data_IF_625944391957
#
_entry.id   IF_625944391957
#
_cell.length_a   1.000
_cell.length_b   1.000
_cell.length_c   1.000
_cell.angle_alpha   90.00
_cell.angle_beta   90.00
_cell.angle_gamma   90.00
#
_symmetry.space_group_name_H-M   'P 1'
#
loop_
_entity.id
_entity.type
_entity.pdbx_description
1 polymer ?
#
# COMPACT_ATOMS: atom_id res chain seq x y z
N UNK A 1 9.09 30.61 0.21
CA UNK A 1 8.53 30.37 -0.92
C UNK A 1 8.16 28.69 -1.62
N UNK A 2 6.99 28.08 -1.34
CA UNK A 2 6.80 27.08 -1.48
C UNK A 2 6.58 27.01 -3.97
N UNK A 3 6.84 26.07 -4.55
CA UNK A 3 6.56 25.87 -5.68
C UNK A 3 5.55 24.61 -5.89
N UNK A 4 4.24 24.91 -6.44
CA UNK A 4 3.01 24.37 -6.23
C UNK A 4 2.82 23.52 -7.65
N UNK A 5 2.99 22.21 -8.13
CA UNK A 5 2.84 21.76 -9.46
C UNK A 5 1.19 22.05 -9.31
N UNK A 6 0.68 22.25 -10.39
CA UNK A 6 -0.65 22.32 -11.02
C UNK A 6 -0.87 21.17 -12.32
N UNK A 7 -1.39 20.07 -12.09
CA UNK A 7 -1.84 19.11 -13.28
C UNK A 7 -3.17 19.38 -13.50
N UNK A 8 -3.53 19.56 -14.97
CA UNK A 8 -4.33 19.87 -15.74
C UNK A 8 -4.74 19.86 -17.22
N UNK A 9 -5.61 19.67 -17.49
CA UNK A 9 -5.89 19.81 -19.19
C UNK A 9 -6.35 21.23 -19.71
N UNK A 10 -5.42 22.07 -19.81
CA UNK A 10 -5.49 23.40 -20.31
C UNK A 10 -6.51 23.83 -21.55
N UNK A 11 -6.49 22.85 -22.33
CA UNK A 11 -7.44 22.54 -23.51
C UNK A 11 -8.94 22.68 -22.77
N UNK A 12 -9.36 22.69 -22.05
CA UNK A 12 -11.16 22.40 -21.47
C UNK A 12 -10.55 22.91 -20.21
N UNK A 13 -10.16 23.39 -19.11
CA UNK A 13 -10.14 23.89 -17.65
C UNK A 13 -9.34 25.41 -17.59
N UNK A 14 -9.09 26.00 -18.88
CA UNK A 14 -7.97 27.00 -18.36
C UNK A 14 -8.22 28.25 -17.36
N UNK A 15 -9.72 28.61 -17.01
CA UNK A 15 -10.33 29.39 -16.26
C UNK A 15 -10.20 28.91 -15.14
N UNK A 16 -9.81 27.71 -14.30
CA UNK A 16 -9.97 27.09 -13.61
C UNK A 16 -8.64 27.15 -12.97
N UNK A 17 -7.69 26.77 -14.38
CA UNK A 17 -6.26 26.85 -13.93
C UNK A 17 -5.71 28.28 -13.86
N UNK A 18 -6.37 29.13 -14.27
CA UNK A 18 -6.15 30.75 -14.06
C UNK A 18 -6.47 30.91 -12.48
N UNK A 19 -7.44 30.41 -11.83
CA UNK A 19 -8.27 30.90 -11.04
C UNK A 19 -7.35 30.09 -9.70
N UNK A 20 -6.84 28.84 -9.66
CA UNK A 20 -6.31 28.08 -9.53
C UNK A 20 -4.47 28.74 -9.21
N UNK A 21 -4.04 29.39 -10.31
CA UNK A 21 -2.89 29.49 -10.35
C UNK A 21 -2.79 31.42 -9.32
N UNK A 22 -3.91 32.05 -9.47
CA UNK A 22 -4.31 33.32 -9.18
C UNK A 22 -3.98 33.50 -7.47
N UNK A 23 -4.83 32.01 -7.19
CA UNK A 23 -4.93 31.82 -5.58
C UNK A 23 -3.63 31.16 -4.72
N UNK A 24 -2.74 30.57 -5.92
CA UNK A 24 -1.11 30.49 -5.13
C UNK A 24 -0.41 31.63 -5.26
N UNK A 25 -0.35 32.31 -6.03
CA UNK A 25 0.47 33.12 -6.09
C UNK A 25 -0.04 34.42 -4.96
N UNK A 26 -1.36 34.67 -5.18
CA UNK A 26 -1.81 35.29 -3.18
C UNK A 26 -1.10 34.49 -2.53
N UNK A 27 -0.81 33.15 -2.00
CA UNK A 27 -0.36 33.06 -0.65
C UNK A 27 1.07 32.96 -0.52
N UNK A 28 2.00 34.13 -1.36
CA UNK A 28 3.29 34.28 -1.34
C UNK A 28 4.09 32.49 -1.99
N UNK A 29 3.40 31.95 -2.58
CA UNK A 29 3.91 30.73 -3.36
C UNK A 29 3.83 30.81 -4.73
N UNK A 30 4.77 29.90 -5.77
CA UNK A 30 4.57 29.91 -7.20
C UNK A 30 3.77 28.54 -7.47
N UNK A 31 3.15 28.99 -8.32
CA UNK A 31 2.72 28.18 -9.32
C UNK A 31 2.81 27.55 -10.23
N UNK A 32 3.32 26.14 -10.79
CA UNK A 32 3.81 25.42 -12.13
C UNK A 32 3.28 25.32 -12.34
N UNK A 33 2.68 25.47 -13.92
CA UNK A 33 1.20 24.75 -14.79
C UNK A 33 1.81 23.35 -15.61
N UNK A 34 1.26 22.61 -15.20
CA UNK A 34 1.84 21.33 -15.90
C UNK A 34 0.62 20.73 -17.10
N UNK A 35 0.30 20.64 -18.75
CA UNK A 35 -0.65 20.46 -19.15
C UNK A 35 -0.35 19.61 -19.51
N UNK A 36 -1.37 18.57 -19.17
CA UNK A 36 -1.82 17.39 -19.87
C UNK A 36 -2.93 17.38 -20.57
N UNK A 37 -3.13 18.02 -21.33
CA UNK A 37 -3.91 18.52 -22.47
C UNK A 37 -3.82 17.35 -24.14
N UNK A 38 -4.99 16.56 -23.87
CA UNK A 38 -5.33 16.02 -25.30
C UNK A 38 -6.06 16.39 -26.38
N UNK A 39 -6.60 17.30 -26.36
CA UNK A 39 -7.18 18.26 -27.13
C UNK A 39 -6.47 19.36 -28.24
N UNK A 40 -7.01 19.27 -29.65
CA UNK A 40 -5.74 20.20 -30.59
C UNK A 40 -5.65 21.39 -29.89
N UNK A 41 -6.47 22.28 -29.19
CA UNK A 41 -6.10 23.82 -29.31
C UNK A 41 -5.94 24.15 -27.83
N UNK A 42 -5.32 24.66 -27.01
CA UNK A 42 -4.94 25.36 -25.77
C UNK A 42 -5.05 26.67 -25.93
N UNK A 43 -5.83 27.47 -25.29
CA UNK A 43 -5.95 28.55 -24.81
C UNK A 43 -5.25 29.45 -24.05
N UNK A 44 -4.26 29.05 -24.09
CA UNK A 44 -3.44 29.55 -22.15
C UNK A 44 -2.01 28.62 -22.80
N UNK A 45 -0.86 29.41 -22.13
CA UNK A 45 0.53 29.09 -22.15
C UNK A 45 0.68 28.02 -20.70
N UNK A 46 0.87 27.30 -20.67
CA UNK A 46 1.49 26.69 -19.13
C UNK A 46 2.92 26.49 -19.28
N UNK A 47 3.40 26.78 -17.87
CA UNK A 47 4.97 26.71 -17.33
C UNK A 47 5.63 25.65 -18.04
N UNK A 48 4.85 24.39 -18.08
CA UNK A 48 5.53 22.73 -18.67
C UNK A 48 4.19 22.38 -19.69
N UNK A 49 4.71 22.25 -21.02
CA UNK A 49 3.63 22.32 -21.84
C UNK A 49 3.33 20.82 -22.10
N UNK A 50 2.34 20.18 -22.75
CA UNK A 50 1.96 18.71 -22.82
C UNK A 50 3.36 17.87 -23.99
N UNK A 51 4.01 18.85 -24.76
CA UNK A 51 5.29 18.46 -25.93
C UNK A 51 6.16 18.14 -24.65
N UNK A 52 6.78 18.90 -23.68
CA UNK A 52 8.01 18.84 -23.14
C UNK A 52 7.29 17.52 -22.09
N UNK A 53 6.08 17.18 -21.53
CA UNK A 53 5.46 16.02 -20.64
C UNK A 53 5.73 14.92 -21.70
N UNK A 54 5.15 14.61 -22.53
CA UNK A 54 5.07 13.75 -23.40
C UNK A 54 6.88 13.63 -24.04
N UNK A 55 7.87 14.11 -23.86
CA UNK A 55 8.75 13.81 -24.56
C UNK A 55 9.61 13.25 -23.18
N UNK A 56 9.02 13.01 -22.51
CA UNK A 56 9.37 12.34 -21.13
C UNK A 56 9.05 11.03 -21.18
N UNK A 57 7.85 10.88 -21.91
CA UNK A 57 7.58 9.32 -22.35
C UNK A 57 8.09 8.97 -23.47
N UNK A 58 8.75 9.86 -24.23
CA UNK A 58 9.44 9.48 -25.56
C UNK A 58 8.32 9.33 -26.94
N UNK A 59 7.45 10.15 -26.59
CA UNK A 59 6.58 10.18 -27.63
C UNK A 59 6.18 12.06 -27.95
N UNK A 60 5.84 11.80 -29.39
CA UNK A 60 6.03 13.89 -29.87
C UNK A 60 4.52 13.54 -29.71
N UNK A 61 3.35 14.93 -29.81
CA UNK A 61 2.36 15.50 -29.75
C UNK A 61 1.44 14.87 -31.44
N UNK A 62 2.60 14.82 -32.25
CA UNK A 62 1.74 14.69 -33.58
C UNK A 62 1.41 12.97 -33.38
N UNK A 63 2.18 12.23 -33.12
CA UNK A 63 2.09 10.85 -32.18
C UNK A 63 0.73 10.09 -31.67
N UNK A 64 0.72 11.13 -30.25
CA UNK A 64 -0.52 11.01 -29.27
C UNK A 64 -1.35 11.93 -30.10
N UNK A 65 -1.81 12.72 -30.73
CA UNK A 65 -2.68 13.04 -31.43
C UNK A 65 -3.19 12.00 -32.60
N UNK A 66 -2.42 11.55 -33.40
CA UNK A 66 -2.98 10.34 -34.17
C UNK A 66 -3.65 9.19 -33.64
N UNK A 67 -3.23 8.43 -32.11
CA UNK A 67 -3.51 7.94 -31.29
C UNK A 67 -5.27 8.08 -30.79
N UNK A 68 -5.87 7.22 -30.72
CA UNK A 68 -7.48 7.12 -29.66
C UNK A 68 -7.25 7.44 -29.13
N UNK A 69 -8.15 7.92 -28.20
CA UNK A 69 -8.35 8.85 -26.88
C UNK A 69 -8.04 8.05 -25.60
N UNK A 70 -8.34 6.10 -25.92
CA UNK A 70 -7.24 5.81 -24.69
C UNK A 70 -5.98 5.88 -24.65
N UNK A 71 -5.25 5.50 -25.75
CA UNK A 71 -3.92 5.80 -26.33
C UNK A 71 -3.35 6.96 -25.79
N UNK A 72 -3.99 7.55 -26.28
CA UNK A 72 -3.56 9.21 -25.97
C UNK A 72 -3.43 9.63 -24.72
N UNK A 73 -4.19 8.75 -23.71
CA UNK A 73 -4.27 8.94 -22.00
C UNK A 73 -3.56 8.10 -21.51
N UNK A 74 -3.33 7.12 -22.16
CA UNK A 74 -1.84 6.28 -21.80
C UNK A 74 -0.93 6.45 -21.50
N UNK A 75 -0.27 7.15 -22.91
CA UNK A 75 1.16 8.15 -23.44
C UNK A 75 1.06 9.52 -22.65
N UNK A 76 0.27 9.95 -22.35
CA UNK A 76 -0.32 11.02 -21.00
C UNK A 76 0.15 10.69 -19.78
N UNK A 77 -0.30 9.96 -19.26
CA UNK A 77 0.05 9.23 -17.94
C UNK A 77 1.43 8.70 -17.61
N UNK A 78 2.34 8.19 -18.54
CA UNK A 78 3.27 7.58 -18.53
C UNK A 78 4.27 8.95 -18.27
N UNK A 79 3.79 9.42 -19.64
CA UNK A 79 4.79 11.07 -19.61
C UNK A 79 4.92 11.97 -18.30
N UNK A 80 3.45 12.25 -18.08
CA UNK A 80 3.19 13.17 -16.83
C UNK A 80 3.88 12.45 -15.34
N UNK A 81 3.89 10.96 -15.26
CA UNK A 81 4.34 10.67 -14.02
C UNK A 81 5.56 10.71 -13.91
N UNK A 82 6.46 10.61 -15.20
CA UNK A 82 7.69 10.43 -15.19
C UNK A 82 8.42 11.93 -14.98
N UNK A 83 7.61 13.14 -15.45
CA UNK A 83 7.88 14.29 -15.29
C UNK A 83 7.59 14.64 -14.34
N UNK A 84 6.76 14.23 -13.60
CA UNK A 84 6.60 14.61 -11.90
C UNK A 84 7.29 14.31 -10.92
N UNK A 85 8.36 12.65 -11.17
CA UNK A 85 9.23 12.18 -10.73
C UNK A 85 10.35 13.13 -10.65
N UNK A 86 10.71 13.78 -11.87
CA UNK A 86 11.75 14.39 -12.17
C UNK A 86 11.79 15.61 -11.27
N UNK A 87 10.96 16.48 -11.20
CA UNK A 87 10.25 17.81 -10.82
C UNK A 87 10.67 17.60 -9.21
N UNK A 88 9.73 16.87 -8.21
CA UNK A 88 10.26 15.99 -6.91
C UNK A 88 11.84 15.92 -6.81
N UNK A 89 12.12 15.00 -7.31
CA UNK A 89 13.99 14.60 -7.65
C UNK A 89 14.35 15.73 -7.57
N UNK A 90 14.33 16.56 -8.66
CA UNK A 90 15.14 18.11 -8.68
C UNK A 90 14.65 19.10 -7.55
N UNK A 91 14.02 18.89 -6.54
CA UNK A 91 13.32 19.75 -5.72
C UNK A 91 12.51 20.84 -6.36
N UNK A 92 12.32 20.89 -7.70
CA UNK A 92 11.61 22.28 -8.42
C UNK A 92 10.16 22.59 -8.02
N UNK A 93 9.18 21.43 -7.19
CA UNK A 93 8.24 21.47 -7.09
C UNK A 93 7.93 21.08 -5.35
N UNK A 94 7.29 21.28 -4.32
CA UNK A 94 7.29 20.88 -2.91
C UNK A 94 5.89 20.79 -2.35
N UNK A 95 4.77 20.81 -3.70
CA UNK A 95 3.51 19.86 -3.39
C UNK A 95 2.52 19.92 -4.38
N UNK A 96 1.74 19.64 -4.83
CA UNK A 96 1.40 18.66 -5.97
C UNK A 96 -0.43 18.80 -6.34
N UNK A 97 -1.18 19.75 -7.32
CA UNK A 97 -2.56 19.73 -7.20
C UNK A 97 -2.27 19.10 -8.53
N UNK A 98 -3.88 17.73 -8.85
CA UNK A 98 -4.24 17.36 -9.87
C UNK A 98 -6.01 18.24 -10.03
N UNK A 99 -6.43 18.39 -10.84
CA UNK A 99 -7.83 18.82 -11.57
C UNK A 99 -8.37 18.16 -12.42
N UNK A 100 -9.79 17.66 -12.13
CA UNK A 100 -10.80 17.70 -13.28
C UNK A 100 -11.48 16.41 -13.20
N UNK A 101 -11.72 16.12 -14.22
CA UNK A 101 -13.10 14.69 -13.99
C UNK A 101 -12.15 13.53 -14.10
N UNK A 102 -12.74 12.35 -14.80
CA UNK A 102 -12.77 11.01 -14.56
C UNK A 102 -10.97 11.01 -15.40
N UNK A 103 -10.78 11.55 -16.44
CA UNK A 103 -9.36 10.94 -17.17
C UNK A 103 -8.20 11.61 -16.12
N UNK A 104 -8.57 13.20 -16.21
CA UNK A 104 -7.40 14.07 -15.47
C UNK A 104 -7.27 13.36 -14.27
N UNK A 105 -8.21 12.58 -13.35
CA UNK A 105 -8.35 12.09 -12.34
C UNK A 105 -6.83 11.08 -12.14
N UNK A 106 -7.30 10.08 -13.53
CA UNK A 106 -6.36 8.87 -13.90
C UNK A 106 -5.28 9.36 -13.87
N UNK A 107 -5.14 10.56 -15.00
CA UNK A 107 -3.48 10.88 -14.93
C UNK A 107 -2.66 11.65 -13.91
N UNK A 108 -3.59 12.06 -13.12
CA UNK A 108 -3.07 12.85 -11.81
C UNK A 108 -2.76 11.49 -10.87
N UNK A 109 -3.92 10.22 -10.55
CA UNK A 109 -3.66 9.48 -9.57
C UNK A 109 -2.32 8.70 -10.06
N UNK A 110 -2.13 8.46 -11.21
CA UNK A 110 -1.22 7.90 -11.31
C UNK A 110 0.38 8.29 -11.03
N UNK A 111 0.63 9.55 -11.55
CA UNK A 111 1.39 10.00 -11.13
C UNK A 111 1.44 9.95 -9.79
N UNK A 112 0.54 10.62 -9.36
CA UNK A 112 1.21 11.17 -7.69
C UNK A 112 0.80 10.01 -6.44
N UNK A 113 0.83 8.92 -7.06
CA UNK A 113 1.18 7.38 -6.75
C UNK A 113 2.35 7.30 -6.75
N UNK A 114 3.10 7.75 -7.60
CA UNK A 114 4.90 7.46 -7.39
C UNK A 114 5.52 8.45 -6.52
N UNK A 115 4.46 9.49 -5.93
CA UNK A 115 5.34 10.35 -4.66
C UNK A 115 5.80 9.80 -3.33
N UNK A 116 6.28 9.90 -2.58
CA UNK A 116 6.49 9.38 -1.50
C UNK A 116 5.42 9.64 -0.52
N UNK A 117 5.30 8.97 0.87
CA UNK A 117 4.49 9.56 2.09
C UNK A 117 5.06 10.60 2.51
N UNK A 118 3.74 11.47 2.59
CA UNK A 118 3.77 12.94 3.78
C UNK A 118 4.10 13.63 2.51
N UNK A 119 4.64 13.74 1.17
CA UNK A 119 4.87 14.61 0.54
C UNK A 119 3.40 15.21 0.09
N UNK A 120 3.29 16.51 -0.23
CA UNK A 120 1.86 17.21 -0.35
C UNK A 120 1.34 16.83 -1.46
N UNK A 121 0.34 16.20 -1.53
CA UNK A 121 -0.36 15.94 -2.95
C UNK A 121 -1.87 15.73 -3.04
N UNK A 122 -2.86 16.55 -3.92
CA UNK A 122 -4.00 16.86 -3.70
C UNK A 122 -4.85 16.48 -4.97
N UNK A 123 -5.70 16.14 -4.71
CA UNK A 123 -6.32 15.81 -6.29
C UNK A 123 -8.14 16.88 -5.93
N UNK A 124 -8.31 17.33 -7.00
CA UNK A 124 -10.08 18.36 -7.19
C UNK A 124 -10.34 17.61 -8.44
N UNK A 125 -11.31 16.07 -7.72
CA UNK A 125 -11.68 15.27 -8.81
C UNK A 125 -13.77 15.54 -8.79
N UNK A 126 -14.10 15.34 -9.71
CA UNK A 126 -15.56 15.21 -10.29
C UNK A 126 -15.75 13.47 -9.72
N UNK A 127 -14.87 12.49 -9.43
CA UNK A 127 -15.28 10.93 -9.58
C UNK A 127 -15.27 10.87 -8.09
N UNK A 128 -14.76 11.32 -7.17
CA UNK A 128 -13.93 11.74 -5.33
C UNK A 128 -15.20 11.32 -4.86
N UNK A 129 -16.71 10.54 -5.24
CA UNK A 129 -17.98 10.71 -4.95
C UNK A 129 -18.40 9.64 -5.47
N UNK A 130 -19.35 8.99 -5.19
CA UNK A 130 -20.09 7.74 -5.83
C UNK A 130 -19.42 5.75 -5.92
N UNK A 131 -20.01 5.23 -6.62
CA UNK A 131 -19.86 3.50 -6.64
C UNK A 131 -18.36 3.45 -7.72
N UNK A 132 -17.32 3.66 -7.13
CA UNK A 132 -16.21 3.40 -7.60
C UNK A 132 -14.78 2.65 -6.65
N UNK A 133 -14.44 1.99 -6.79
CA UNK A 133 -13.34 1.60 -5.81
C UNK A 133 -12.27 2.36 -5.95
N UNK A 134 -12.19 3.20 -4.79
CA UNK A 134 -11.57 4.56 -4.54
C UNK A 134 -9.40 3.92 -4.72
N UNK A 135 -9.42 2.69 -4.23
CA UNK A 135 -7.64 2.48 -4.26
C UNK A 135 -7.38 2.97 -5.84
N UNK A 136 -8.17 2.71 -6.79
CA UNK A 136 -7.88 3.96 -8.26
C UNK A 136 -7.41 5.18 -8.15
N UNK A 137 -7.72 5.76 -7.09
CA UNK A 137 -7.24 7.38 -6.91
C UNK A 137 -6.01 7.63 -5.92
N UNK A 138 -6.09 6.67 -4.96
CA UNK A 138 -5.23 6.87 -3.76
C UNK A 138 -4.23 6.39 -3.26
N UNK A 139 -4.45 4.66 -4.38
CA UNK A 139 -3.82 3.35 -4.12
C UNK A 139 -3.35 2.90 -2.70
N UNK A 140 -1.73 2.84 -2.56
CA UNK A 140 -1.16 2.66 -1.25
C UNK A 140 -0.74 4.00 -0.78
N UNK A 141 -0.79 5.16 -1.16
CA UNK A 141 -0.53 6.79 -0.58
C UNK A 141 -1.55 7.84 -0.35
N UNK A 142 -1.08 8.10 0.56
CA UNK A 142 -1.31 9.48 1.23
C UNK A 142 -1.94 10.96 0.31
N UNK A 143 -2.96 10.28 -0.44
CA UNK A 143 -3.35 11.46 -1.62
C UNK A 143 -4.56 12.12 -0.78
N UNK A 144 -4.60 13.20 -0.56
CA UNK A 144 -5.84 13.78 -0.82
C UNK A 144 -6.81 13.89 -1.83
N UNK A 145 -7.65 13.71 -1.72
CA UNK A 145 -8.81 13.43 -2.89
C UNK A 145 -10.30 14.66 -2.17
N UNK A 146 -10.24 15.81 -3.09
CA UNK A 146 -11.64 16.66 -2.71
C UNK A 146 -12.45 16.53 -3.53
N UNK A 147 -14.09 16.37 -3.31
CA UNK A 147 -15.15 15.93 -4.47
C UNK A 147 -15.45 17.52 -4.66
N UNK A 148 -15.78 17.60 -6.44
CA UNK A 148 -15.51 18.95 -6.74
C UNK A 148 -16.89 19.23 -6.78
N UNK A 149 -17.39 18.59 -6.48
CA UNK A 149 -19.33 18.95 -6.50
C UNK A 149 -19.71 19.10 -7.94
N UNK A 150 -19.34 20.32 -8.61
CA UNK A 150 -19.81 20.38 -10.00
C UNK A 150 -18.52 19.93 -10.65
N UNK A 151 -18.81 20.05 -11.97
CA UNK A 151 -18.03 19.80 -13.27
C UNK A 151 -17.19 21.20 -12.98
N UNK A 152 -15.94 20.87 -13.97
CA UNK A 152 -15.28 21.99 -14.19
C UNK A 152 -15.63 22.41 -15.83
N UNK A 153 -16.33 23.16 -15.81
CA UNK A 153 -17.11 23.79 -17.20
C UNK A 153 -17.15 25.15 -17.28
N UNK A 154 -15.96 25.85 -16.53
CA UNK A 154 -16.32 26.94 -16.30
C UNK A 154 -16.53 27.89 -14.97
N UNK A 155 -16.00 28.62 -14.69
CA UNK A 155 -15.91 29.33 -13.29
C UNK A 155 -17.17 29.57 -13.24
N UNK A 156 -17.60 29.27 -11.39
CA UNK A 156 -19.16 29.54 -10.88
C UNK A 156 -18.96 29.65 -9.38
N UNK A 157 -19.49 30.14 -8.81
CA UNK A 157 -19.43 29.95 -7.26
C UNK A 157 -18.93 29.33 -6.76
N UNK A 158 -19.74 28.03 -7.01
CA UNK A 158 -19.12 26.64 -6.38
C UNK A 158 -17.86 25.69 -6.24
N UNK A 159 -17.36 26.21 -8.11
CA UNK A 159 -15.93 26.06 -8.08
C UNK A 159 -14.70 26.56 -7.46
N UNK A 160 -15.33 28.09 -6.95
CA UNK A 160 -14.55 29.44 -6.70
C UNK A 160 -14.27 28.70 -5.35
N UNK A 161 -15.32 28.39 -4.53
CA UNK A 161 -15.36 27.64 -3.24
C UNK A 161 -14.73 26.82 -3.01
N UNK A 162 -14.60 25.75 -4.00
CA UNK A 162 -13.82 24.39 -3.54
C UNK A 162 -12.75 24.08 -4.26
N UNK A 163 -12.49 24.80 -5.61
CA UNK A 163 -11.10 24.95 -5.61
C UNK A 163 -10.25 26.21 -4.95
N UNK A 164 -10.69 26.83 -4.43
CA UNK A 164 -10.06 27.91 -3.11
C UNK A 164 -9.78 27.26 -1.58
N UNK A 165 -10.77 26.22 -1.62
CA UNK A 165 -10.17 25.40 -0.52
C UNK A 165 -9.33 24.16 -0.58
N UNK A 166 -9.63 24.04 -1.95
CA UNK A 166 -8.51 22.79 -1.82
C UNK A 166 -7.08 23.42 -2.25
N UNK A 167 -7.02 24.66 -2.79
CA UNK A 167 -5.71 25.43 -3.19
C UNK A 167 -5.45 25.73 -1.67
N UNK A 168 -5.96 26.17 -0.53
CA UNK A 168 -5.67 26.63 0.88
C UNK A 168 -5.59 25.08 1.78
N UNK A 169 -5.81 24.33 1.31
CA UNK A 169 -4.83 22.63 2.15
C UNK A 169 -4.15 22.54 1.63
N UNK A 170 -3.89 22.10 0.43
CA UNK A 170 -2.40 22.76 -0.19
C UNK A 170 -1.45 23.28 0.34
N UNK A 171 -1.56 24.73 0.09
CA UNK A 171 -1.23 25.52 0.90
C UNK A 171 -0.29 25.53 2.02
N UNK A 172 -1.66 24.91 3.28
CA UNK A 172 -1.16 24.68 4.41
C UNK A 172 -0.06 23.27 4.00
N UNK A 173 -0.55 22.23 4.10
CA UNK A 173 0.64 21.30 3.44
C UNK A 173 1.61 21.96 3.35
N UNK A 174 1.93 22.29 2.27
CA UNK A 174 3.36 22.86 1.79
C UNK A 174 4.34 23.89 2.66
N UNK A 175 3.34 24.81 3.36
CA UNK A 175 3.63 25.34 4.43
C UNK A 175 3.94 25.05 5.55
N UNK A 176 2.93 24.08 6.09
CA UNK A 176 3.62 23.57 7.58
C UNK A 176 3.38 22.12 7.95
N UNK A 177 3.19 21.07 6.85
CA UNK A 177 3.78 19.41 6.37
C UNK A 177 4.82 19.45 5.55
N UNK A 178 4.20 18.75 4.84
CA UNK A 178 5.46 18.24 3.94
C UNK A 178 6.56 17.63 3.88
N UNK A 179 6.67 17.48 5.05
CA UNK A 179 7.87 16.21 6.11
C UNK A 179 7.89 15.04 5.21
N UNK A 180 8.91 14.44 4.59
CA UNK A 180 9.00 12.87 4.60
C UNK A 180 8.97 12.13 5.99
N UNK A 181 8.99 10.92 5.60
CA UNK A 181 8.95 9.72 6.95
C UNK A 181 10.28 10.29 7.11
N UNK A 182 10.99 10.44 8.68
CA UNK A 182 12.38 10.60 9.04
C UNK A 182 12.35 9.84 9.93
N UNK A 183 13.10 8.74 10.12
CA UNK A 183 13.12 7.69 11.31
C UNK A 183 14.31 8.15 12.38
N UNK A 184 14.76 9.41 11.90
CA UNK A 184 16.04 10.17 12.94
C UNK A 184 17.01 8.80 13.37
N UNK A 185 17.22 7.91 12.31
CA UNK A 185 18.06 6.93 12.99
C UNK A 185 17.54 5.52 13.30
N UNK A 186 16.22 5.93 14.05
CA UNK A 186 15.65 4.75 14.52
C UNK A 186 15.28 3.77 13.81
N UNK A 187 15.23 2.34 14.62
CA UNK A 187 14.58 1.23 13.69
C UNK A 187 13.36 1.19 14.36
N UNK A 188 12.46 0.81 13.15
CA UNK A 188 11.03 0.59 13.55
C UNK A 188 10.93 -1.06 12.91
N UNK A 189 9.94 -1.77 13.60
CA UNK A 189 9.67 -2.99 13.40
C UNK A 189 8.23 -3.13 12.83
N UNK A 190 8.05 -3.61 11.25
CA UNK A 190 6.77 -3.79 10.74
C UNK A 190 6.30 -4.61 11.61
N UNK A 191 4.90 -4.75 11.98
CA UNK A 191 4.45 -6.28 11.96
C UNK A 191 2.50 -6.12 11.52
N UNK A 192 2.25 -7.10 11.04
CA UNK A 192 0.85 -7.59 10.47
C UNK A 192 -0.21 -8.10 11.50
N UNK A 193 -1.50 -7.99 11.40
CA UNK A 193 -2.35 -8.10 12.48
C UNK A 193 -3.94 -8.56 11.58
N UNK A 194 -5.11 -9.05 11.92
CA UNK A 194 -6.60 -8.45 11.56
C UNK A 194 -6.98 -8.86 12.94
N UNK A 195 -8.48 -8.42 12.87
CA UNK A 195 -9.24 -8.88 14.04
C UNK A 195 -9.61 -10.67 14.84
N UNK A 196 -8.83 -11.06 13.78
CA UNK A 196 -8.30 -12.97 14.45
C UNK A 196 -7.28 -12.93 14.99
N UNK A 197 -6.31 -12.25 14.51
CA UNK A 197 -5.13 -12.39 15.53
C UNK A 197 -4.27 -11.21 16.26
N UNK A 198 -5.42 -10.27 16.73
CA UNK A 198 -4.95 -9.05 16.86
C UNK A 198 -4.34 -9.26 18.49
N UNK A 199 -5.24 -10.02 19.38
CA UNK A 199 -4.37 -9.93 20.69
C UNK A 199 -2.94 -10.13 20.98
N UNK A 200 -3.00 -11.28 20.32
CA UNK A 200 -1.52 -12.13 20.13
C UNK A 200 -0.71 -10.97 19.64
N UNK A 201 -0.79 -10.43 18.68
CA UNK A 201 0.01 -9.22 17.77
C UNK A 201 0.37 -8.37 18.28
N UNK A 202 -0.91 -7.37 19.19
CA UNK A 202 -0.28 -6.34 20.39
C UNK A 202 -0.02 -6.86 21.13
N UNK A 203 -0.24 -8.22 22.20
CA UNK A 203 0.49 -8.54 23.40
C UNK A 203 2.42 -8.48 22.75
N UNK A 204 2.96 -9.03 21.84
CA UNK A 204 3.61 -9.13 21.33
C UNK A 204 4.69 -8.04 20.84
N UNK A 205 3.50 -6.75 20.21
CA UNK A 205 3.87 -5.82 19.85
C UNK A 205 4.41 -4.75 21.38
N UNK A 206 3.39 -5.02 22.17
CA UNK A 206 3.80 -4.19 23.74
C UNK A 206 5.22 -4.47 24.46
N UNK A 207 5.05 -5.99 24.41
CA UNK A 207 5.68 -6.44 24.69
C UNK A 207 7.50 -6.07 24.39
N UNK A 208 7.74 -6.32 23.20
CA UNK A 208 8.86 -5.41 22.35
C UNK A 208 9.13 -4.03 22.71
N UNK A 209 7.66 -3.15 22.87
CA UNK A 209 7.69 -1.79 22.96
C UNK A 209 8.38 -1.49 24.96
N UNK A 210 7.95 -2.11 25.49
CA UNK A 210 8.53 -2.39 26.82
C UNK A 210 9.66 -2.49 26.94
N UNK A 211 10.42 -3.40 26.26
CA UNK A 211 11.92 -2.93 25.75
C UNK A 211 12.72 -2.27 24.77
N UNK A 212 11.97 -1.04 24.91
CA UNK A 212 12.11 0.23 23.78
C UNK A 212 12.63 -0.08 22.13
N UNK A 213 11.94 -1.08 21.73
CA UNK A 213 11.95 -1.11 20.42
C UNK A 213 10.52 -0.47 19.58
N UNK A 214 10.37 0.04 18.31
CA UNK A 214 9.68 0.77 18.04
C UNK A 214 8.75 0.05 17.15
N UNK A 215 7.59 -0.18 16.76
CA UNK A 215 6.78 -0.61 16.06
C UNK A 215 5.50 -0.08 15.30
N UNK A 216 5.47 -0.49 14.05
CA UNK A 216 4.27 -0.25 13.23
C UNK A 216 3.58 -1.27 13.07
N UNK A 217 2.16 -1.33 13.10
CA UNK A 217 1.42 -2.07 12.86
C UNK A 217 0.40 -1.83 11.52
N UNK A 218 0.23 -2.96 10.66
CA UNK A 218 -0.07 -2.72 9.04
C UNK A 218 -1.91 -4.01 8.83
N UNK A 219 -2.85 -3.89 8.96
CA UNK A 219 -3.88 -4.31 8.83
C UNK A 219 -3.94 -5.32 7.41
N UNK A 220 -3.62 -6.92 7.79
CA UNK A 220 -3.82 -7.43 6.78
C UNK A 220 -5.33 -7.67 5.92
N UNK A 221 -5.63 -6.52 5.01
CA UNK A 221 -6.88 -6.97 4.41
C UNK A 221 -6.49 -5.84 2.96
N UNK A 222 -5.12 -6.28 2.48
CA UNK A 222 -4.47 -6.69 1.24
C UNK A 222 -3.80 -4.90 0.85
N UNK A 223 -4.32 -3.89 1.30
CA UNK A 223 -3.54 -2.65 0.79
C UNK A 223 -2.49 -2.81 2.07
N UNK A 224 -3.02 -3.32 3.34
CA UNK A 224 -1.48 -3.37 4.52
C UNK A 224 -0.17 -4.05 4.61
N UNK A 225 -0.74 -5.19 4.15
CA UNK A 225 0.98 -5.81 3.25
C UNK A 225 1.63 -4.45 2.37
N UNK A 226 0.84 -4.48 1.01
CA UNK A 226 1.41 -3.52 0.34
C UNK A 226 2.19 -2.51 0.56
N UNK A 227 1.57 -1.73 1.74
CA UNK A 227 2.26 -0.85 2.36
C UNK A 227 3.20 -1.13 3.02
N UNK A 228 3.48 -2.23 4.01
CA UNK A 228 4.45 -2.59 4.56
C UNK A 228 5.55 -2.77 3.51
N UNK A 229 5.02 -3.72 2.68
CA UNK A 229 6.21 -3.81 1.45
C UNK A 229 6.92 -2.74 0.62
N UNK A 230 6.15 -2.02 0.60
CA UNK A 230 6.52 -0.37 0.25
C UNK A 230 7.59 0.06 1.29
N UNK A 231 7.28 0.06 2.22
CA UNK A 231 7.77 1.04 3.64
C UNK A 231 9.32 0.30 3.68
N UNK A 232 9.45 -1.21 3.94
CA UNK A 232 10.74 -1.63 3.67
C UNK A 232 11.88 -1.46 2.54
N UNK A 233 11.15 -1.22 1.41
CA UNK A 233 11.84 -0.93 0.06
C UNK A 233 12.19 0.66 0.37
N UNK A 234 11.58 1.59 1.07
CA UNK A 234 11.95 3.03 0.70
C UNK A 234 12.58 2.88 2.51
N UNK A 235 12.97 1.67 3.26
CA UNK A 235 14.03 1.90 4.33
C UNK A 235 13.35 2.57 5.65
N UNK A 236 11.96 2.38 5.37
CA UNK A 236 11.39 2.89 6.85
C UNK A 236 11.42 2.04 7.87
N UNK A 237 10.96 0.78 7.36
CA UNK A 237 11.35 -0.56 8.60
C UNK A 237 12.89 -1.07 8.68
N UNK A 238 13.08 -1.61 9.19
CA UNK A 238 14.25 -1.70 9.40
C UNK A 238 14.01 -3.64 10.09
N UNK A 239 13.14 -4.09 10.67
CA UNK A 239 12.72 -5.51 10.88
C UNK A 239 11.22 -5.71 10.64
N UNK A 240 11.47 -7.01 10.20
CA UNK A 240 9.39 -7.45 10.60
C UNK A 240 9.11 -8.53 11.26
N UNK A 241 8.62 -8.57 11.86
CA UNK A 241 7.63 -9.61 12.55
C UNK A 241 6.22 -9.87 11.94
N UNK A 242 5.67 -10.57 10.74
CA UNK A 242 5.00 -10.72 10.18
C UNK A 242 4.24 -12.36 10.68
N UNK A 243 2.99 -11.53 11.78
CA UNK A 243 2.31 -12.88 12.16
C UNK A 243 1.00 -12.77 11.76
N UNK A 244 0.68 -11.91 10.54
CA UNK A 244 -0.47 -12.36 9.72
C UNK A 244 -0.72 -11.93 8.22
N UNK A 245 -0.43 -13.57 7.66
CA UNK A 245 -0.62 -13.38 6.04
C UNK A 245 -1.73 -13.88 5.23
N UNK A 246 -2.55 -13.30 6.24
CA UNK A 246 -3.64 -14.06 5.28
C UNK A 246 -4.32 -12.99 4.11
N UNK A 247 -3.35 -12.07 3.64
CA UNK A 247 -3.44 -11.24 2.41
C UNK A 247 -2.84 -12.78 1.33
N UNK A 248 -2.46 -13.37 1.46
CA UNK A 248 -1.93 -14.30 0.77
C UNK A 248 -3.11 -15.40 0.24
N UNK A 249 -3.82 -15.30 0.99
CA UNK A 249 -4.96 -16.27 0.81
C UNK A 249 -5.76 -15.90 -0.41
N UNK A 250 -6.24 -14.21 -0.60
CA UNK A 250 -6.48 -13.30 -1.51
C UNK A 250 -5.74 -13.47 -3.26
N UNK A 251 -4.21 -13.48 -2.61
CA UNK A 251 -3.19 -13.94 -3.96
C UNK A 251 -3.39 -15.29 -4.62
N UNK A 252 -3.90 -15.82 -3.41
CA UNK A 252 -4.11 -17.35 -3.97
C UNK A 252 -5.39 -17.86 -4.88
N UNK A 253 -6.16 -17.19 -4.36
CA UNK A 253 -7.54 -16.73 -5.21
C UNK A 253 -7.89 -16.15 -6.00
N UNK A 254 -6.55 -15.39 -6.96
CA UNK A 254 -6.72 -14.79 -7.87
C UNK A 254 -6.71 -13.38 -7.80
N UNK A 255 -5.73 -12.35 -6.68
CA UNK A 255 -6.57 -11.21 -6.13
C UNK A 255 -7.77 -10.96 -5.88
N UNK A 256 -8.30 -11.84 -5.43
CA UNK A 256 -10.05 -11.63 -5.21
C UNK A 256 -10.12 -11.68 -3.82
N UNK A 257 -11.63 -11.58 -3.15
CA UNK A 257 -12.13 -10.96 -1.88
C UNK A 257 -11.64 -10.00 -1.33
N UNK A 258 -12.29 -9.30 -0.17
CA UNK A 258 -11.99 -8.16 0.79
C UNK A 258 -10.28 -8.02 0.76
N UNK A 259 -9.69 -8.96 0.83
CA UNK A 259 -8.18 -8.60 1.39
C UNK A 259 -7.39 -8.72 0.06
N UNK A 260 -7.63 -8.13 -1.35
CA UNK A 260 -7.07 -8.32 -2.38
C UNK A 260 -5.82 -7.13 -2.10
N UNK A 261 -4.96 -7.34 -3.48
CA UNK A 261 -4.39 -6.10 -3.77
C UNK A 261 -2.63 -6.03 -2.90
N UNK A 262 -2.65 -7.40 -1.92
CA UNK A 262 -1.05 -7.49 -1.41
C UNK A 262 -0.54 -8.41 -2.48
N UNK A 263 -0.20 -8.21 -3.41
CA UNK A 263 0.65 -9.24 -4.42
C UNK A 263 2.12 -9.44 -3.79
N UNK A 264 2.74 -10.07 -3.89
CA UNK A 264 4.42 -9.73 -3.33
C UNK A 264 4.96 -10.43 -2.47
N UNK A 265 3.67 -10.46 -1.07
CA UNK A 265 4.25 -11.20 0.19
C UNK A 265 5.10 -11.70 0.59
N UNK A 266 5.67 -11.18 2.01
CA UNK A 266 7.19 -11.82 1.89
C UNK A 266 8.37 -11.65 1.44
N UNK A 267 8.28 -11.07 0.22
CA UNK A 267 9.13 -9.99 -0.95
C UNK A 267 10.46 -9.30 -0.22
N UNK A 268 9.92 -7.94 0.22
CA UNK A 268 10.74 -6.97 0.44
C UNK A 268 11.81 -7.22 1.49
N UNK A 269 11.37 -8.21 2.30
CA UNK A 269 12.22 -8.21 3.74
C UNK A 269 13.25 -9.17 3.18
N UNK A 270 13.22 -10.17 2.65
CA UNK A 270 13.82 -11.44 1.83
C UNK A 270 15.16 -10.45 0.29
N UNK A 271 14.44 -9.26 -0.07
CA UNK A 271 14.95 -8.70 -1.11
C UNK A 271 16.31 -7.69 -0.45
N UNK A 272 16.07 -6.94 0.78
CA UNK A 272 16.34 -6.39 1.26
C UNK A 272 17.24 -6.94 2.33
N UNK A 273 16.99 -8.10 3.10
CA UNK A 273 18.12 -8.64 4.19
C UNK A 273 17.66 -8.08 5.27
N UNK A 274 16.21 -7.56 5.41
CA UNK A 274 16.01 -7.31 6.74
C UNK A 274 15.89 -8.30 7.61
N UNK A 275 15.87 -8.72 9.16
CA UNK A 275 15.48 -9.36 10.02
C UNK A 275 13.74 -9.52 10.01
N UNK A 276 13.70 -11.03 9.58
CA UNK A 276 12.46 -11.64 9.54
C UNK A 276 11.58 -12.24 10.42
N UNK A 277 10.97 -12.11 11.30
CA UNK A 277 10.36 -13.44 12.94
C UNK A 277 8.75 -13.57 11.37
N UNK A 278 8.38 -14.69 10.93
CA UNK A 278 7.23 -15.01 10.29
C UNK A 278 6.50 -15.91 10.94
N UNK A 279 5.22 -16.10 10.96
CA UNK A 279 4.04 -17.15 11.13
C UNK A 279 3.13 -17.06 10.19
N UNK A 280 2.60 -18.14 9.81
CA UNK A 280 1.26 -18.51 8.91
C UNK A 280 -0.20 -18.05 9.71
N UNK A 281 -0.03 -16.99 10.30
CA UNK A 281 -1.45 -16.86 10.86
C UNK A 281 -2.77 -16.12 10.08
N UNK A 282 -3.82 -16.60 10.37
CA UNK A 282 -5.00 -16.91 9.41
C UNK A 282 -4.81 -17.07 7.96
N UNK A 283 -4.09 -18.02 7.77
CA UNK A 283 -3.87 -18.63 6.20
C UNK A 283 -5.37 -19.89 5.74
N UNK A 284 -5.71 -20.00 6.58
CA UNK A 284 -6.59 -21.08 6.83
C UNK A 284 -7.89 -20.58 5.98
N UNK A 285 -8.34 -19.30 5.70
CA UNK A 285 -9.70 -18.78 5.30
C UNK A 285 -9.43 -17.12 4.46
N UNK A 286 -10.29 -17.29 3.56
CA UNK A 286 -10.71 -16.02 2.95
C UNK A 286 -11.72 -15.16 3.39
N UNK A 287 -12.03 -14.05 3.74
CA UNK A 287 -12.67 -12.73 3.72
C UNK A 287 -13.29 -12.64 2.50
N UNK A 288 -14.54 -12.65 2.33
CA UNK A 288 -15.44 -12.57 1.15
C UNK A 288 -16.59 -11.99 1.63
N UNK A 289 -17.38 -11.17 0.70
CA UNK A 289 -18.32 -10.41 0.63
C UNK A 289 -19.75 -11.86 0.16
N UNK A 290 -20.71 -11.57 0.46
CA UNK A 290 -22.06 -12.18 0.03
C UNK A 290 -21.96 -12.69 -1.49
N UNK A 291 -21.77 -11.51 -2.34
CA UNK A 291 -21.68 -11.54 -3.59
C UNK A 291 -20.02 -11.68 -4.36
N UNK A 292 -19.40 -12.19 -3.49
CA UNK A 292 -18.32 -12.79 -3.43
C UNK A 292 -17.97 -14.46 -2.90
N UNK A 293 -18.80 -14.86 -2.57
CA UNK A 293 -18.67 -16.23 -2.01
C UNK A 293 -18.32 -17.18 -3.17
N UNK A 294 -17.12 -18.52 -3.06
CA UNK A 294 -17.33 -19.18 -3.85
C UNK A 294 -18.48 -20.10 -4.20
N UNK A 295 -18.25 -21.20 -5.44
CA UNK A 295 -19.84 -21.97 -6.25
C UNK A 295 -19.45 -23.16 -5.61
N UNK A 296 -18.60 -23.49 -3.93
CA UNK A 296 -18.54 -24.37 -2.77
C UNK A 296 -18.77 -23.56 -1.85
N UNK A 297 -19.57 -22.79 -1.37
CA UNK A 297 -19.46 -22.37 -0.30
C UNK A 297 -20.37 -22.93 1.19
N UNK A 298 -20.96 -23.60 0.56
CA UNK A 298 -21.71 -24.49 1.55
C UNK A 298 -21.22 -26.23 2.05
N UNK A 299 -19.87 -26.48 0.70
CA UNK A 299 -19.34 -27.31 0.89
C UNK A 299 -17.88 -27.10 2.13
N UNK A 300 -17.31 -26.20 1.45
CA UNK A 300 -16.15 -25.78 2.45
C UNK A 300 -16.69 -25.29 4.00
N UNK A 301 -17.87 -24.26 3.94
CA UNK A 301 -18.41 -23.49 4.84
C UNK A 301 -17.76 -22.13 5.21
N UNK A 302 -18.29 -21.52 5.79
CA UNK A 302 -18.18 -20.37 6.33
C UNK A 302 -18.73 -19.98 7.72
N UNK A 303 -18.05 -18.61 8.32
CA UNK A 303 -19.12 -17.67 9.33
C UNK A 303 -19.37 -16.56 9.00
N UNK A 304 -19.70 -15.64 9.55
CA UNK A 304 -20.85 -14.27 9.16
C UNK A 304 -19.49 -13.79 9.98
N UNK A 305 -18.82 -13.00 9.75
CA UNK A 305 -18.49 -11.99 10.60
C UNK A 305 -18.49 -10.44 11.25
N UNK A 306 -19.67 -10.15 10.04
CA UNK A 306 -20.79 -9.10 10.15
C UNK A 306 -21.24 -10.08 9.13
N UNK A 307 -22.46 -8.14 9.13
CA UNK A 307 -24.11 -8.43 8.31
C UNK A 307 -23.09 -8.80 6.62
N UNK A 308 -22.33 -8.16 5.79
CA UNK A 308 -21.98 -8.09 4.87
C UNK A 308 -20.49 -9.74 4.76
N UNK A 309 -19.65 -9.56 5.24
CA UNK A 309 -18.72 -9.92 5.22
C UNK A 309 -18.23 -11.59 6.04
N UNK A 310 -18.01 -12.74 5.14
CA UNK A 310 -17.62 -13.92 5.93
C UNK A 310 -16.07 -14.27 6.32
N UNK A 311 -15.64 -15.21 6.88
CA UNK A 311 -14.71 -15.99 6.81
C UNK A 311 -15.01 -17.41 6.31
N UNK A 312 -14.25 -17.45 5.21
CA UNK A 312 -14.85 -18.91 4.30
C UNK A 312 -13.92 -19.87 4.55
N UNK A 313 -13.80 -21.02 4.73
CA UNK A 313 -12.69 -22.26 4.75
C UNK A 313 -11.64 -22.36 3.46
N UNK A 314 -10.70 -22.32 4.03
CA UNK A 314 -10.13 -23.12 2.84
C UNK A 314 -10.07 -24.49 2.94
N UNK A 315 -9.37 -25.37 2.10
CA UNK A 315 -9.41 -26.79 2.02
C UNK A 315 -7.99 -26.79 2.81
N UNK A 316 -7.24 -27.93 2.98
CA UNK A 316 -6.00 -28.48 2.95
C UNK A 316 -5.43 -28.21 1.53
N UNK A 317 -5.84 -28.27 0.55
CA UNK A 317 -4.81 -28.19 -0.59
C UNK A 317 -4.33 -26.75 -1.03
N UNK A 318 -5.54 -25.79 -0.29
CA UNK A 318 -5.27 -24.42 -0.74
C UNK A 318 -4.56 -23.82 0.24
N UNK A 319 -4.19 -24.60 1.69
CA UNK A 319 -3.71 -23.89 2.58
C UNK A 319 -1.87 -24.25 2.44
N UNK A 320 -1.96 -25.85 1.88
CA UNK A 320 -0.15 -26.24 1.81
C UNK A 320 -0.05 -25.61 0.26
N UNK A 321 -0.85 -25.25 -0.82
CA UNK A 321 -0.03 -24.33 -1.39
C UNK A 321 0.53 -23.38 -1.22
N UNK A 322 -0.37 -22.25 -0.59
CA UNK A 322 0.16 -21.02 0.20
C UNK A 322 1.25 -21.38 1.08
N UNK A 323 1.37 -22.18 1.89
CA UNK A 323 2.49 -22.69 2.53
C UNK A 323 3.68 -23.11 1.35
N UNK A 324 3.80 -23.83 0.36
CA UNK A 324 4.67 -23.57 -0.10
C UNK A 324 5.45 -22.49 -0.99
N UNK A 325 4.34 -21.51 -1.15
CA UNK A 325 4.40 -20.04 -2.07
C UNK A 325 5.30 -19.38 -0.64
N UNK A 326 4.86 -19.46 0.66
CA UNK A 326 5.79 -18.82 2.01
C UNK A 326 7.17 -19.41 1.71
N UNK A 327 7.61 -20.73 1.36
CA UNK A 327 8.78 -21.23 1.38
C UNK A 327 9.29 -20.77 0.71
N UNK A 328 8.71 -20.50 -1.09
CA UNK A 328 9.50 -20.27 -2.04
C UNK A 328 10.24 -19.00 -1.61
N UNK A 329 9.33 -17.77 -1.53
CA UNK A 329 9.58 -16.64 -1.08
C UNK A 329 10.73 -16.56 0.14
N UNK A 330 10.24 -17.24 1.38
CA UNK A 330 11.38 -17.06 2.37
C UNK A 330 12.86 -17.56 1.63
N UNK A 331 12.71 -18.46 1.27
CA UNK A 331 13.77 -18.92 0.45
C UNK A 331 14.80 -17.94 -0.19
N UNK A 332 13.96 -17.11 -0.48
CA UNK A 332 14.91 -15.91 -1.44
C UNK A 332 15.84 -15.02 -0.83
N UNK A 333 15.07 -15.16 0.86
CA UNK A 333 15.85 -14.55 1.78
C UNK A 333 17.58 -14.15 1.66
N UNK A 334 18.14 -12.94 2.08
CA UNK A 334 19.27 -12.23 2.39
C UNK A 334 19.68 -12.25 3.49
N UNK A 335 18.50 -12.14 4.36
CA UNK A 335 18.30 -11.66 5.51
C UNK A 335 18.60 -12.89 6.90
N UNK A 336 18.75 -12.42 7.66
CA UNK A 336 18.30 -13.56 9.05
C UNK A 336 16.87 -13.74 8.99
N UNK A 337 16.48 -14.98 8.69
CA UNK A 337 14.64 -15.29 8.79
C UNK A 337 14.50 -16.12 9.57
N UNK A 338 13.48 -16.30 10.52
CA UNK A 338 12.94 -17.34 11.29
C UNK A 338 11.58 -17.44 10.97
N UNK A 339 11.40 -18.76 11.19
CA UNK A 339 9.68 -19.17 10.75
C UNK A 339 9.22 -20.00 12.11
N UNK A 340 7.97 -19.34 12.55
CA UNK A 340 7.41 -19.82 13.85
C UNK A 340 5.80 -20.35 13.42
N UNK A 341 5.90 -21.38 14.04
CA UNK A 341 4.59 -22.25 13.56
C UNK A 341 3.83 -22.88 15.00
N UNK A 342 2.16 -22.05 15.55
CA UNK A 342 1.28 -22.57 16.54
C UNK A 342 0.74 -23.77 16.05
N UNK A 343 1.40 -24.69 16.48
CA UNK A 343 0.51 -26.32 15.88
C UNK A 343 -0.70 -26.24 16.55
N UNK A 344 -1.35 -25.34 17.56
CA UNK A 344 -2.67 -25.67 18.59
C UNK A 344 -3.93 -24.79 16.98
N UNK A 345 -3.41 -24.29 15.96
CA UNK A 345 -3.89 -23.28 15.36
C UNK A 345 -3.54 -22.12 14.86
N UNK A 346 -3.58 -21.26 14.07
CA UNK A 346 -3.41 -20.14 13.01
C UNK A 346 -4.34 -18.44 13.44
N UNK A 347 -5.46 -18.59 14.20
CA UNK A 347 -6.36 -18.27 14.63
C UNK A 347 -7.44 -17.91 15.77
N UNK A 348 -8.15 -16.95 15.96
CA UNK A 348 -9.19 -17.34 16.79
C UNK A 348 -10.02 -18.18 15.97
N UNK A 349 -10.84 -19.19 16.90
CA UNK A 349 -11.91 -20.22 16.08
C UNK A 349 -10.68 -21.38 15.90
N UNK A 350 -9.99 -21.84 16.20
CA UNK A 350 -9.16 -22.91 15.98
C UNK A 350 -9.05 -23.97 17.16
N UNK A 351 -9.33 -23.60 18.17
CA UNK A 351 -9.23 -24.77 19.28
C UNK A 351 -9.98 -25.98 18.70
N UNK A 352 -9.60 -27.04 19.72
CA UNK A 352 -10.08 -28.45 19.37
C UNK A 352 -11.56 -28.58 19.40
N UNK A 353 -12.85 -28.63 18.14
CA UNK A 353 -14.10 -28.81 17.85
C UNK A 353 -14.65 -27.08 17.60
N UNK A 354 -13.59 -26.07 17.76
CA UNK A 354 -13.69 -25.18 16.33
C UNK A 354 -14.16 -24.96 15.16
N UNK A 355 -14.80 -23.89 14.54
CA UNK A 355 -14.93 -24.09 13.20
C UNK A 355 -13.55 -24.11 12.03
N UNK A 356 -12.24 -23.65 12.57
CA UNK A 356 -11.22 -23.46 12.09
C UNK A 356 -9.80 -24.60 12.59
N UNK A 357 -10.71 -25.29 13.16
CA UNK A 357 -9.51 -26.44 13.83
C UNK A 357 -8.94 -27.54 12.56
N UNK A 358 -7.46 -27.42 12.56
CA UNK A 358 -7.32 -28.14 11.21
C UNK A 358 -6.13 -28.83 11.41
N UNK A 359 -5.65 -29.73 12.71
CA UNK A 359 -4.61 -29.94 12.84
C UNK A 359 -3.88 -31.02 12.34
N UNK A 360 -4.50 -32.18 11.43
CA UNK A 360 -3.57 -32.48 10.25
C UNK A 360 -3.00 -31.69 9.12
N UNK A 361 -3.70 -30.65 8.71
CA UNK A 361 -3.50 -29.74 8.04
C UNK A 361 -2.01 -29.24 8.26
N UNK A 362 -1.97 -28.53 9.37
CA UNK A 362 -0.67 -27.66 10.65
C UNK A 362 0.20 -28.82 10.51
N UNK A 363 -0.05 -30.39 10.99
CA UNK A 363 1.38 -31.15 11.01
C UNK A 363 1.67 -31.00 9.81
N UNK A 364 1.18 -31.10 8.14
CA UNK A 364 1.71 -31.61 7.16
C UNK A 364 2.10 -29.61 6.74
N UNK A 365 1.81 -29.08 7.05
CA UNK A 365 2.67 -27.44 7.37
C UNK A 365 3.63 -27.58 7.99
N UNK A 366 3.83 -28.21 9.26
CA UNK A 366 5.22 -28.02 9.66
C UNK A 366 6.73 -29.26 8.74
N UNK A 367 5.57 -30.02 8.30
CA UNK A 367 6.62 -31.15 7.57
C UNK A 367 6.99 -30.23 6.45
N UNK A 368 6.69 -29.41 5.64
CA UNK A 368 6.62 -28.77 4.36
C UNK A 368 7.59 -27.37 5.22
N UNK A 369 7.48 -26.92 6.22
CA UNK A 369 8.83 -26.23 6.45
C UNK A 369 10.23 -26.96 7.01
N UNK A 370 9.66 -28.03 7.62
CA UNK A 370 10.90 -28.88 7.71
C UNK A 370 11.46 -28.89 6.90
N UNK A 371 11.39 -29.73 5.57
CA UNK A 371 12.04 -30.40 4.15
C UNK A 371 12.29 -29.25 3.27
N UNK A 372 11.77 -28.15 3.19
CA UNK A 372 11.98 -27.39 2.10
C UNK A 372 12.26 -25.89 2.33
N UNK A 373 12.35 -25.77 3.41
CA UNK A 373 13.11 -24.45 3.84
C UNK A 373 14.41 -24.68 3.89
N UNK A 374 15.58 -23.45 3.83
CA UNK A 374 17.17 -23.46 3.38
C UNK A 374 17.44 -23.64 4.60
N UNK A 375 18.73 -24.16 5.19
CA UNK A 375 19.25 -24.52 6.31
C UNK A 375 19.65 -23.61 7.52
N UNK A 376 19.59 -22.01 6.45
CA UNK A 376 20.18 -21.02 6.97
C UNK A 376 18.80 -19.88 7.74
N UNK A 377 17.68 -20.81 7.35
CA UNK A 377 16.06 -20.34 8.08
C UNK A 377 15.95 -21.16 9.02
N UNK A 378 15.92 -20.09 10.47
CA UNK A 378 15.33 -20.66 11.58
C UNK A 378 14.09 -21.71 11.46
N UNK A 379 13.59 -22.30 11.88
CA UNK A 379 12.24 -23.51 11.92
C UNK A 379 11.99 -24.08 13.19
N UNK A 380 10.80 -23.21 13.85
CA UNK A 380 10.47 -23.68 15.48
C UNK A 380 8.56 -24.00 15.09
N UNK A 381 8.45 -24.80 15.63
CA UNK A 381 7.31 -25.32 16.10
C UNK A 381 6.94 -25.35 17.46
N UNK A 382 5.74 -25.07 17.97
CA UNK A 382 5.09 -24.71 19.24
C UNK A 382 3.79 -25.68 19.47
N UNK A 383 3.87 -26.37 20.98
CA UNK A 383 2.34 -26.87 21.05
C UNK A 383 1.44 -25.90 21.40
N UNK A 384 0.98 -24.96 20.41
CA UNK A 384 0.40 -24.25 21.10
C UNK A 384 -0.78 -23.38 20.23
N UNK A 385 -1.55 -22.83 20.68
CA UNK A 385 -2.71 -21.94 19.39
C UNK A 385 -1.96 -20.90 19.57
N UNK A 386 -2.62 -20.05 18.36
CA UNK A 386 -1.65 -19.04 18.31
C UNK A 386 -2.71 -17.78 18.93
N UNK A 387 -3.91 -18.13 19.20
CA UNK A 387 -3.93 -16.87 20.43
C UNK A 387 -3.77 -17.26 21.75
N UNK A 388 -2.70 -18.53 22.04
CA UNK A 388 -2.26 -18.20 23.38
C UNK A 388 -1.46 -17.08 23.85
N UNK A 389 -1.96 -17.24 25.09
CA UNK A 389 -0.81 -15.85 25.76
C UNK A 389 0.61 -15.87 25.83
N UNK A 390 0.88 -17.17 26.11
CA UNK A 390 2.55 -18.02 25.75
C UNK A 390 3.23 -17.65 24.38
N UNK A 391 2.21 -17.83 23.47
CA UNK A 391 2.73 -17.69 22.21
C UNK A 391 3.37 -16.28 21.29
N UNK A 392 2.17 -15.43 22.28
CA UNK A 392 2.56 -13.95 21.83
C UNK A 392 4.20 -13.45 22.73
N UNK A 393 4.03 -13.94 23.94
CA UNK A 393 5.12 -13.75 24.34
C UNK A 393 7.12 -14.29 23.80
N UNK A 394 6.17 -15.74 23.13
CA UNK A 394 7.41 -16.62 22.39
C UNK A 394 7.58 -15.42 21.21
N UNK A 395 6.23 -15.15 20.45
CA UNK A 395 6.24 -14.10 19.43
C UNK A 395 7.92 -13.34 19.71
N UNK A 396 7.39 -12.23 20.93
CA UNK A 396 8.40 -10.74 21.21
C UNK A 396 9.81 -11.62 21.56
N UNK A 397 10.23 -13.06 22.44
CA UNK A 397 11.02 -13.32 22.84
C UNK A 397 11.98 -13.67 21.23
N UNK A 398 11.79 -14.29 20.34
CA UNK A 398 12.44 -14.70 18.81
C UNK A 398 12.53 -13.06 18.75
N UNK A 399 11.64 -12.61 18.32
CA UNK A 399 11.95 -11.24 17.26
C UNK A 399 13.07 -10.45 18.50
N UNK A 400 12.77 -10.77 19.55
CA UNK A 400 13.93 -9.64 19.83
C UNK A 400 15.08 -10.38 20.30
N UNK A 401 15.51 -12.13 19.54
CA UNK A 401 16.23 -12.69 19.51
C UNK A 401 17.20 -12.21 18.57
N UNK A 402 16.32 -12.60 17.27
CA UNK A 402 16.73 -12.28 15.85
C UNK A 402 17.42 -10.85 15.73
N UNK A 403 16.88 -9.62 16.29
CA UNK A 403 17.35 -8.87 15.93
C UNK A 403 19.10 -8.82 16.72
N UNK A 404 18.77 -9.38 18.06
CA UNK A 404 20.30 -9.35 18.35
C UNK A 404 21.26 -10.04 17.93
N UNK A 405 21.36 -10.61 17.21
CA UNK A 405 22.06 -11.62 15.98
C UNK A 405 22.21 -10.97 15.32
N UNK A 406 21.07 -10.20 14.38
CA UNK A 406 21.42 -9.08 13.07
C UNK A 406 22.07 -8.37 13.23
N UNK A 407 22.27 -7.74 14.94
CA UNK A 407 23.27 -6.79 15.39
C UNK A 407 24.74 -7.45 15.75
N UNK A 408 25.09 -8.06 16.43
CA UNK A 408 26.24 -9.19 16.63
C UNK A 408 27.06 -9.09 15.01
N UNK A 409 26.22 -9.68 13.81
CA UNK A 409 26.55 -10.21 12.56
C UNK A 409 27.17 -9.07 11.72
N UNK A 410 26.80 -8.13 12.22
CA UNK A 410 27.24 -6.19 11.56
C UNK A 410 28.40 -5.69 12.20
N UNK A 411 28.48 -6.04 13.14
CA UNK A 411 29.69 -5.97 14.53
C UNK A 411 31.14 -6.50 13.73
N UNK A 412 30.85 -8.04 13.13
CA UNK A 412 32.02 -8.62 13.18
C UNK A 412 32.24 -8.85 11.97
N UNK A 413 31.69 -7.88 10.87
CA UNK A 413 32.05 -7.65 9.12
C UNK A 413 32.18 -6.39 8.83
N UNK A 414 32.19 -5.39 10.34
CA UNK A 414 32.57 -3.89 9.86
C UNK A 414 33.90 -3.85 10.85
#
# INVERSE_FOLDING_TARGET
MAVVGVIASCDTKYHEVQFVQKKIKMSGNSPLILDVSTGPHIPMRADVSREEILAMGGYTWEQVHAMDKSGAIAAMTESISKMLLKLVGEKKIHGVMGMGGLQNTVMCSAALRLLPIGFPKIICSTIASGYRYFDTVVGDKDIMVVPSIVDFAGMNPVNEAVLGNTVSALIGMVTYGGKRIDTHGEKYIATTLMGITNDTVMRASDELTARGRKMISFHSTGIGGRVMESMIREGVISAVMDLSLHEMTAEYLGDYGYSKGADNRLCAAAEMGIPALICPGGIDFACLRKEELLKDEEDRGYVWHNQDLTHTRLYESEILDITHTIVERLNRSKGKTEVILPMGGLRTMSYPGEFFYKPETIQKMRQIFEADLKPEIVFKAYDLNFCDPEFADICAQEMEALLNEAEGSRKESA
#
